data_IF_952224373168
#
_entry.id   IF_952224373168
#
_cell.length_a   1.000
_cell.length_b   1.000
_cell.length_c   1.000
_cell.angle_alpha   90.00
_cell.angle_beta   90.00
_cell.angle_gamma   90.00
#
_symmetry.space_group_name_H-M   'P 1'
#
loop_
_entity.id
_entity.type
_entity.pdbx_description
1 polymer ?
#
# COMPACT_ATOMS: atom_id res chain seq x y z
N UNK A 1 21.60 -15.91 -35.48
CA UNK A 1 21.84 -15.83 -34.49
C UNK A 1 20.13 -16.04 -34.29
N UNK A 2 19.94 -17.07 -33.74
CA UNK A 2 17.91 -16.95 -33.43
C UNK A 2 17.83 -16.44 -32.06
N UNK A 3 16.47 -15.35 -32.11
CA UNK A 3 16.51 -14.80 -31.47
C UNK A 3 15.59 -15.56 -30.79
N UNK A 4 16.39 -15.65 -28.93
CA UNK A 4 15.21 -16.71 -28.09
C UNK A 4 14.03 -15.69 -27.88
N UNK A 5 12.73 -16.20 -27.78
CA UNK A 5 11.69 -15.75 -27.47
C UNK A 5 11.22 -16.34 -26.23
N UNK A 6 11.27 -15.17 -24.64
CA UNK A 6 10.98 -15.29 -23.49
C UNK A 6 9.83 -16.29 -22.91
N UNK A 7 9.25 -16.11 -23.74
CA UNK A 7 7.60 -17.54 -23.79
C UNK A 7 8.27 -18.72 -24.02
N UNK A 8 9.37 -18.59 -24.64
CA UNK A 8 9.54 -20.71 -25.21
C UNK A 8 10.06 -21.43 -23.82
N UNK A 9 9.13 -22.72 -23.54
CA UNK A 9 9.71 -23.30 -22.44
C UNK A 9 11.36 -23.73 -23.13
N UNK A 10 11.96 -23.40 -21.45
CA UNK A 10 12.96 -24.13 -21.29
C UNK A 10 13.20 -25.48 -21.48
N UNK A 11 13.71 -26.23 -22.74
CA UNK A 11 13.56 -27.47 -23.03
C UNK A 11 15.31 -27.53 -21.57
N UNK A 12 14.38 -28.90 -20.83
CA UNK A 12 14.95 -29.53 -19.72
C UNK A 12 16.30 -30.11 -21.22
N UNK A 13 17.34 -29.71 -21.23
CA UNK A 13 18.80 -30.53 -21.56
C UNK A 13 19.33 -31.42 -20.51
N UNK A 14 18.60 -32.58 -20.52
CA UNK A 14 19.91 -33.50 -19.34
C UNK A 14 21.51 -33.71 -20.07
N UNK A 15 22.46 -33.01 -19.61
CA UNK A 15 23.49 -33.62 -18.96
C UNK A 15 24.47 -32.41 -18.29
N UNK A 16 25.02 -33.11 -17.08
CA UNK A 16 26.31 -32.50 -16.42
C UNK A 16 26.82 -32.92 -15.12
N UNK A 17 26.88 -33.84 -15.02
CA UNK A 17 27.55 -35.06 -13.82
C UNK A 17 29.05 -34.09 -13.13
N UNK A 18 28.46 -33.58 -11.76
CA UNK A 18 29.85 -32.92 -10.81
C UNK A 18 28.74 -33.73 -9.64
N UNK A 19 28.84 -35.19 -9.26
CA UNK A 19 28.50 -35.39 -7.99
C UNK A 19 29.43 -34.67 -6.55
N UNK A 20 29.09 -33.54 -5.59
CA UNK A 20 29.27 -33.73 -4.80
C UNK A 20 28.07 -34.38 -3.74
N UNK A 21 28.34 -35.19 -2.89
CA UNK A 21 27.84 -35.84 -2.29
C UNK A 21 26.96 -34.85 -1.11
N UNK A 22 26.18 -34.27 -1.60
CA UNK A 22 25.38 -33.60 -0.46
C UNK A 22 24.25 -34.44 -0.14
N UNK A 23 23.99 -34.82 1.26
CA UNK A 23 22.97 -35.41 1.31
C UNK A 23 21.83 -35.34 0.47
N UNK A 24 21.48 -36.26 -0.02
CA UNK A 24 20.05 -35.87 -0.90
C UNK A 24 18.76 -35.96 -0.18
N UNK A 25 18.32 -34.70 -0.04
CA UNK A 25 17.09 -34.45 0.31
C UNK A 25 16.41 -34.35 -1.03
N UNK A 26 15.42 -35.59 -0.21
CA UNK A 26 13.99 -35.96 -1.19
C UNK A 26 13.99 -34.54 -1.71
N UNK A 27 13.39 -34.44 -3.07
CA UNK A 27 12.68 -33.25 -3.49
C UNK A 27 11.38 -32.77 -3.22
N UNK A 28 11.49 -31.59 -2.86
CA UNK A 28 9.72 -31.39 -2.43
C UNK A 28 9.35 -31.76 -3.46
N UNK A 29 8.22 -32.43 -2.73
CA UNK A 29 7.05 -32.33 -4.35
C UNK A 29 6.50 -30.93 -4.38
N UNK A 30 5.56 -30.42 -5.87
CA UNK A 30 5.16 -29.14 -5.54
C UNK A 30 4.41 -28.64 -4.86
N UNK A 31 3.30 -29.58 -4.43
CA UNK A 31 2.47 -29.56 -3.16
C UNK A 31 2.67 -29.23 -2.04
N UNK A 32 3.88 -30.03 -1.22
CA UNK A 32 5.05 -29.90 -0.25
C UNK A 32 5.61 -28.50 0.16
N UNK A 33 5.67 -27.96 -1.43
CA UNK A 33 6.82 -26.68 -1.32
C UNK A 33 5.89 -25.28 -1.73
N UNK A 34 4.26 -25.73 -1.81
CA UNK A 34 3.29 -24.28 -1.80
C UNK A 34 2.86 -24.69 -0.48
N UNK A 35 2.53 -25.46 0.33
CA UNK A 35 2.04 -25.89 1.62
C UNK A 35 2.81 -25.17 2.86
N UNK A 36 4.42 -24.93 2.71
CA UNK A 36 4.90 -24.44 3.45
C UNK A 36 4.53 -23.17 3.59
N UNK A 37 4.19 -23.10 5.20
CA UNK A 37 4.47 -21.82 5.71
C UNK A 37 5.65 -20.70 4.89
N UNK A 38 5.55 -19.35 4.73
CA UNK A 38 6.68 -18.30 4.23
C UNK A 38 6.98 -17.92 5.40
N UNK A 39 8.28 -17.98 5.98
CA UNK A 39 8.35 -17.39 6.89
C UNK A 39 8.97 -16.08 6.77
N UNK A 40 9.31 -15.46 5.47
CA UNK A 40 9.59 -14.34 4.91
C UNK A 40 8.99 -13.43 4.89
N UNK A 41 7.42 -14.25 4.38
CA UNK A 41 6.65 -12.96 4.41
C UNK A 41 5.96 -12.92 5.58
N UNK A 42 5.74 -13.31 6.44
CA UNK A 42 5.13 -13.25 7.71
C UNK A 42 5.14 -11.43 8.36
N UNK A 43 6.52 -11.08 8.06
CA UNK A 43 6.62 -9.70 8.41
C UNK A 43 5.86 -8.55 7.52
N UNK A 44 5.74 -8.74 6.35
CA UNK A 44 4.66 -7.80 5.92
C UNK A 44 3.70 -7.76 6.11
N UNK A 45 3.02 -8.68 6.64
CA UNK A 45 1.86 -9.24 7.10
C UNK A 45 1.58 -8.73 8.26
N UNK A 46 2.57 -8.53 9.06
CA UNK A 46 2.83 -8.01 10.46
C UNK A 46 2.60 -6.25 10.85
N UNK A 47 3.36 -6.23 9.53
CA UNK A 47 3.75 -4.86 9.47
C UNK A 47 2.23 -4.19 8.68
N UNK A 48 1.27 -4.43 7.65
CA UNK A 48 0.11 -4.26 7.55
C UNK A 48 -1.02 -4.45 8.55
N UNK A 49 -0.75 -5.23 9.26
CA UNK A 49 -1.43 -5.56 10.53
C UNK A 49 -1.37 -4.55 11.36
N UNK A 50 -0.75 -4.05 12.01
CA UNK A 50 -0.16 -3.18 12.55
C UNK A 50 -0.56 -1.59 11.92
N UNK A 51 -0.57 -1.25 10.80
CA UNK A 51 -0.79 -0.07 10.36
C UNK A 51 -2.59 -0.24 10.36
N UNK A 52 -3.08 -1.11 10.16
CA UNK A 52 -4.67 -1.43 10.05
C UNK A 52 -5.27 -1.22 11.47
N UNK A 53 -4.00 -1.59 12.41
CA UNK A 53 -4.90 -1.72 14.17
C UNK A 53 -4.23 -0.11 14.31
N UNK A 54 -3.35 0.57 13.70
CA UNK A 54 -3.82 1.92 14.17
C UNK A 54 -4.72 2.82 13.55
N UNK A 55 -5.13 2.75 12.37
CA UNK A 55 -5.52 3.49 11.64
C UNK A 55 -7.39 3.25 12.86
N UNK A 56 -7.22 1.70 12.88
CA UNK A 56 -8.50 1.21 13.99
C UNK A 56 -9.09 1.60 15.18
N UNK A 57 -7.37 2.24 15.92
CA UNK A 57 -7.39 3.10 17.08
C UNK A 57 -7.56 4.11 16.36
N UNK A 58 -6.92 5.02 16.07
CA UNK A 58 -7.21 6.13 15.79
C UNK A 58 -8.61 6.82 15.21
N UNK A 59 -9.22 5.64 14.90
CA UNK A 59 -10.96 5.58 14.14
C UNK A 59 -11.74 5.65 15.82
N UNK A 60 -11.25 5.17 16.96
CA UNK A 60 -12.20 4.80 17.93
C UNK A 60 -13.29 3.20 17.08
N UNK A 61 -11.83 2.64 16.89
CA UNK A 61 -13.27 1.43 16.35
C UNK A 61 -12.21 0.13 16.14
N UNK A 62 -11.86 -0.55 17.01
CA UNK A 62 -10.80 -1.28 16.99
C UNK A 62 -11.10 -2.78 16.84
N UNK A 63 -12.51 -3.34 16.42
CA UNK A 63 -13.13 -4.32 16.04
C UNK A 63 -13.51 -4.29 14.69
N UNK A 64 -13.00 -3.40 13.84
CA UNK A 64 -13.67 -2.78 12.84
C UNK A 64 -12.75 -2.47 11.92
N UNK A 65 -11.56 -3.91 11.58
CA UNK A 65 -10.52 -3.52 10.79
C UNK A 65 -10.80 -3.75 9.42
N UNK A 66 -12.17 -3.90 9.11
CA UNK A 66 -12.29 -3.30 7.67
C UNK A 66 -12.90 -2.31 7.36
N UNK A 67 -13.30 -1.56 8.38
CA UNK A 67 -13.50 0.17 8.14
C UNK A 67 -12.08 0.61 7.93
N UNK A 68 -11.07 0.55 8.50
CA UNK A 68 -9.77 1.05 8.96
C UNK A 68 -9.13 0.71 7.60
N UNK A 69 -9.24 -0.94 7.29
CA UNK A 69 -8.28 -1.07 6.07
C UNK A 69 -9.17 -0.02 4.52
N UNK A 70 -10.37 -0.04 4.57
CA UNK A 70 -11.35 0.85 3.74
C UNK A 70 -10.31 2.49 3.36
N UNK A 71 -10.48 2.95 4.81
CA UNK A 71 -10.32 4.43 5.19
C UNK A 71 -8.35 4.19 4.46
N UNK A 72 -7.83 3.76 4.93
CA UNK A 72 -6.22 3.60 4.94
C UNK A 72 -6.24 3.45 3.24
N UNK A 73 -7.31 2.73 2.46
CA UNK A 73 -7.26 2.59 1.23
C UNK A 73 -7.63 3.27 0.54
N UNK A 74 -8.66 4.19 1.12
CA UNK A 74 -9.14 5.25 0.08
C UNK A 74 -8.41 6.86 0.51
N UNK A 75 -7.95 7.06 1.93
CA UNK A 75 -7.21 7.75 1.87
C UNK A 75 -6.05 8.11 0.60
N UNK A 76 -5.16 6.73 1.12
CA UNK A 76 -3.78 6.70 0.23
C UNK A 76 -4.41 6.94 -1.26
N UNK A 77 -5.44 6.30 -2.21
CA UNK A 77 -5.74 6.81 -3.11
C UNK A 77 -5.88 8.04 -3.46
N UNK A 78 -6.80 8.83 -2.79
CA UNK A 78 -6.63 10.25 -3.10
C UNK A 78 -5.79 11.10 -2.48
N UNK A 79 -4.56 10.54 -1.91
CA UNK A 79 -3.25 11.48 -2.17
C UNK A 79 -2.22 11.07 -3.05
N UNK A 80 -2.31 9.75 -3.77
CA UNK A 80 -1.64 9.09 -4.97
C UNK A 80 -2.58 9.86 -5.83
N UNK A 81 -3.57 9.65 -6.23
CA UNK A 81 -4.07 10.43 -7.62
C UNK A 81 -3.67 11.63 -7.73
N UNK A 82 -2.78 12.64 -6.78
CA UNK A 82 -2.92 14.29 -6.83
C UNK A 82 -1.49 14.29 -6.84
N UNK A 83 -0.19 13.15 -6.45
CA UNK A 83 0.43 13.32 -6.46
C UNK A 83 1.56 13.21 -7.67
N UNK A 84 2.66 14.02 -7.91
CA UNK A 84 3.21 14.00 -8.99
C UNK A 84 3.98 12.74 -9.94
N UNK A 85 4.38 12.00 -10.67
CA UNK A 85 5.30 10.85 -10.48
C UNK A 85 6.23 10.54 -9.80
N UNK A 86 6.93 11.30 -9.12
CA UNK A 86 8.02 11.91 -8.91
C UNK A 86 7.86 11.77 -7.19
N UNK A 87 7.02 12.39 -6.98
CA UNK A 87 6.20 12.36 -5.20
C UNK A 87 5.54 10.91 -5.18
N UNK A 88 5.10 10.32 -6.26
CA UNK A 88 4.04 9.26 -5.85
C UNK A 88 5.34 7.88 -5.75
N UNK A 89 6.66 8.31 -6.42
CA UNK A 89 7.34 7.39 -6.05
C UNK A 89 8.47 7.58 -4.64
N UNK A 90 8.77 8.78 -4.15
CA UNK A 90 9.21 8.72 -3.21
C UNK A 90 8.44 8.68 -1.32
N UNK A 91 7.45 8.57 -2.06
CA UNK A 91 5.77 8.70 -1.17
C UNK A 91 5.58 7.02 -0.75
N UNK A 92 5.46 6.28 -1.96
CA UNK A 92 5.65 4.62 -2.06
C UNK A 92 6.74 4.07 -1.19
N UNK A 93 7.99 4.81 -1.45
CA UNK A 93 9.10 4.16 -0.87
C UNK A 93 9.09 4.07 0.73
N UNK A 94 8.73 5.03 1.29
CA UNK A 94 8.14 4.77 3.02
C UNK A 94 7.20 4.05 3.47
N UNK A 95 6.34 3.52 2.25
CA UNK A 95 5.28 2.62 2.84
C UNK A 95 5.72 1.17 3.10
N UNK A 96 5.17 0.18 3.93
CA UNK A 96 5.68 -0.53 3.80
C UNK A 96 5.06 -1.60 3.04
N UNK A 97 5.67 -3.33 2.38
CA UNK A 97 5.95 -3.72 1.09
C UNK A 97 4.21 -3.84 0.56
N UNK A 98 3.33 -4.13 1.81
CA UNK A 98 2.04 -5.06 1.70
C UNK A 98 1.06 -3.37 1.06
N UNK A 99 1.15 -2.27 1.89
CA UNK A 99 0.84 -0.92 1.92
C UNK A 99 1.01 -0.67 0.44
N UNK A 100 2.47 -0.34 0.30
CA UNK A 100 2.70 -0.15 -1.21
C UNK A 100 2.07 -0.40 -2.02
N UNK A 101 2.04 -2.22 -1.82
CA UNK A 101 1.01 -2.92 -3.07
C UNK A 101 -0.76 -2.62 -3.13
N UNK A 102 -1.07 -2.07 -1.98
CA UNK A 102 -2.58 -1.80 -1.95
C UNK A 102 -2.33 -0.02 -2.77
N UNK A 103 -1.75 0.80 -2.18
CA UNK A 103 -1.42 1.98 -2.86
C UNK A 103 -1.01 1.80 -4.54
N UNK A 104 -0.70 1.37 -5.03
CA UNK A 104 -0.42 0.85 -6.59
C UNK A 104 -1.94 0.12 -7.01
N UNK A 105 -2.64 -0.32 -6.19
CA UNK A 105 -3.49 -1.41 -6.84
C UNK A 105 -4.56 -0.20 -7.80
N UNK A 106 -4.86 -0.90 -9.05
CA UNK A 106 -5.45 -0.07 -9.97
C UNK A 106 -5.50 1.36 -10.52
N UNK A 107 -3.76 1.86 -9.98
CA UNK A 107 -3.50 2.96 -10.41
C UNK A 107 -2.73 3.49 -12.01
N UNK A 108 -3.79 4.36 -12.40
CA UNK A 108 -3.68 4.72 -14.09
C UNK A 108 -2.61 6.37 -13.89
N UNK A 109 -1.39 6.13 -14.94
CA UNK A 109 -0.70 7.22 -15.19
C UNK A 109 -1.08 8.37 -15.89
N UNK A 110 -2.47 7.76 -17.18
CA UNK A 110 -2.69 8.98 -17.62
C UNK A 110 -3.64 9.91 -16.97
N UNK A 111 -3.21 11.41 -16.99
CA UNK A 111 -3.96 12.32 -16.61
C UNK A 111 -3.54 12.65 -14.92
N UNK A 112 -2.73 12.07 -14.60
CA UNK A 112 -2.41 12.27 -13.26
C UNK A 112 -0.98 13.57 -13.34
N UNK A 113 -0.57 14.43 -12.24
CA UNK A 113 -1.70 14.13 -11.26
C UNK A 113 -3.03 15.54 -11.33
N UNK A 114 -4.25 14.67 -10.63
CA UNK A 114 -5.05 15.10 -11.13
C UNK A 114 -5.18 16.47 -10.10
N UNK A 115 -6.45 17.39 -10.70
CA UNK A 115 -6.79 18.51 -9.83
C UNK A 115 -7.97 18.32 -9.38
N UNK A 116 -8.38 18.13 -8.38
CA UNK A 116 -9.69 18.06 -7.83
C UNK A 116 -9.29 18.83 -6.24
N UNK A 117 -10.49 19.72 -5.09
CA UNK A 117 -10.33 20.28 -4.40
C UNK A 117 -10.75 19.32 -2.93
N UNK A 118 -11.04 19.68 -1.91
CA UNK A 118 -11.32 19.06 -0.83
C UNK A 118 -12.68 18.00 -0.51
N UNK A 119 -14.05 18.58 -1.57
CA UNK A 119 -15.09 18.13 -1.67
C UNK A 119 -15.05 16.70 -2.07
N UNK A 120 -14.10 16.52 -3.41
CA UNK A 120 -14.19 15.73 -4.22
C UNK A 120 -12.89 15.12 -3.85
N UNK A 121 -11.83 15.43 -2.77
CA UNK A 121 -11.34 14.50 -2.06
C UNK A 121 -11.86 13.57 -1.17
N UNK A 122 -12.55 14.25 -0.27
CA UNK A 122 -13.68 13.47 0.78
C UNK A 122 -14.68 12.79 0.00
N UNK A 123 -15.29 12.90 -1.26
CA UNK A 123 -16.12 11.93 -1.97
C UNK A 123 -15.57 10.74 -2.22
N UNK A 124 -13.95 10.77 -2.65
CA UNK A 124 -13.71 9.82 -3.02
C UNK A 124 -13.07 8.50 -1.63
N UNK A 125 -12.67 9.24 -0.45
CA UNK A 125 -12.81 8.43 0.90
C UNK A 125 -14.16 8.00 1.32
N UNK A 126 -15.04 8.54 0.82
CA UNK A 126 -16.86 8.30 1.25
C UNK A 126 -16.93 6.89 0.50
N UNK A 127 -16.60 7.07 -0.71
CA UNK A 127 -16.76 6.01 -1.73
C UNK A 127 -15.73 4.60 -1.61
N UNK A 128 -14.63 4.74 -1.09
CA UNK A 128 -14.01 3.71 -0.16
C UNK A 128 -14.10 3.00 0.73
N UNK A 129 -14.60 3.98 1.94
CA UNK A 129 -15.75 3.41 2.99
C UNK A 129 -16.63 2.44 2.87
N UNK A 130 -17.60 3.03 1.37
CA UNK A 130 -18.55 2.21 1.63
C UNK A 130 -20.00 2.29 2.41
N UNK A 131 -21.42 2.01 1.90
CA UNK A 131 -22.49 2.63 2.68
C UNK A 131 -22.40 1.83 4.36
N UNK A 132 -21.61 1.29 4.06
CA UNK A 132 -21.75 0.63 6.17
C UNK A 132 -20.92 0.91 6.98
N UNK A 133 -19.93 1.89 6.26
CA UNK A 133 -19.09 2.35 7.18
C UNK A 133 -19.73 3.72 8.07
N UNK A 134 -19.87 3.78 9.13
CA UNK A 134 -20.49 5.06 9.88
C UNK A 134 -19.30 5.68 10.96
N UNK A 135 -18.45 6.18 10.04
CA UNK A 135 -17.66 6.84 10.01
C UNK A 135 -17.63 7.90 8.69
N UNK A 136 -16.94 9.29 9.05
CA UNK A 136 -16.96 10.52 8.12
C UNK A 136 -15.39 10.17 7.17
N UNK A 137 -15.41 10.50 6.21
CA UNK A 137 -14.27 11.08 4.91
C UNK A 137 -13.15 11.53 5.96
N UNK A 138 -14.03 12.58 6.55
CA UNK A 138 -12.86 13.75 7.26
C UNK A 138 -12.33 12.70 8.89
N UNK A 139 -12.81 11.88 9.34
CA UNK A 139 -12.39 11.42 10.57
C UNK A 139 -11.84 10.24 9.97
N UNK A 140 -11.79 9.44 8.58
CA UNK A 140 -11.20 8.45 8.36
C UNK A 140 -9.57 9.21 7.89
N UNK A 141 -9.57 10.64 7.19
CA UNK A 141 -8.80 11.02 7.00
C UNK A 141 -7.64 11.33 8.11
N UNK A 142 -8.30 12.20 9.22
CA UNK A 142 -7.25 12.35 10.32
C UNK A 142 -6.89 10.91 10.65
N UNK A 143 -7.54 10.09 10.90
CA UNK A 143 -6.91 8.31 11.55
C UNK A 143 -5.54 7.87 10.83
N UNK A 144 -6.05 8.27 9.53
CA UNK A 144 -4.88 7.79 8.48
C UNK A 144 -3.86 8.58 8.61
N UNK A 145 -4.14 9.85 8.78
CA UNK A 145 -3.27 10.95 8.92
C UNK A 145 -1.90 10.88 9.49
N UNK A 146 -2.73 10.48 10.95
CA UNK A 146 -1.98 10.21 12.45
C UNK A 146 -0.72 9.60 11.97
N UNK A 147 -1.46 7.73 11.43
CA UNK A 147 -1.03 6.60 10.85
C UNK A 147 0.21 7.23 10.11
N UNK A 148 0.34 7.88 9.33
CA UNK A 148 0.93 8.33 8.44
C UNK A 148 2.74 9.31 9.16
N UNK A 149 2.16 10.33 10.03
CA UNK A 149 3.18 10.94 11.18
C UNK A 149 3.47 10.48 11.77
N UNK A 150 3.13 8.97 12.50
CA UNK A 150 3.80 8.07 12.80
C UNK A 150 4.80 7.19 12.63
N UNK A 151 4.93 6.98 11.19
CA UNK A 151 5.34 5.84 10.22
C UNK A 151 6.43 6.49 9.03
N UNK A 152 6.17 7.82 8.63
CA UNK A 152 6.83 8.91 7.52
C UNK A 152 7.47 9.54 7.98
N UNK A 153 8.80 9.99 7.13
CA UNK A 153 9.61 10.89 7.71
C UNK A 153 8.50 12.37 7.39
N UNK A 154 9.01 13.53 8.63
CA UNK A 154 8.14 14.60 8.11
C UNK A 154 8.64 15.58 6.92
N UNK A 155 9.98 15.28 6.54
CA UNK A 155 10.29 16.26 4.57
C UNK A 155 9.10 15.25 3.92
N UNK A 156 8.97 14.22 4.40
CA UNK A 156 7.90 13.42 2.82
C UNK A 156 6.51 13.93 3.29
N UNK A 157 6.27 14.29 4.15
CA UNK A 157 4.53 15.00 4.45
C UNK A 157 4.71 16.41 4.01
N UNK A 158 5.70 16.73 4.29
CA UNK A 158 5.80 18.26 4.43
C UNK A 158 5.81 18.76 2.40
N UNK A 159 6.58 17.91 1.82
CA UNK A 159 6.97 17.75 0.47
C UNK A 159 5.22 17.30 -0.46
N UNK A 160 4.52 16.37 0.27
CA UNK A 160 3.32 16.23 0.06
C UNK A 160 2.48 17.60 0.40
N UNK A 161 2.10 17.68 1.48
CA UNK A 161 1.49 18.87 2.04
C UNK A 161 1.62 20.11 1.06
N UNK A 162 3.17 20.79 0.21
CA UNK A 162 3.25 21.31 -0.19
C UNK A 162 2.32 21.90 -1.59
N UNK A 163 1.97 20.62 -2.16
CA UNK A 163 1.90 20.37 -3.03
C UNK A 163 0.23 20.72 -3.62
N UNK A 164 -0.97 20.12 -2.19
CA UNK A 164 -2.14 20.42 -2.20
C UNK A 164 -2.49 21.89 -1.77
N UNK A 165 -3.48 21.89 -2.35
CA UNK A 165 -4.52 22.85 -2.46
C UNK A 165 -4.77 23.70 -1.31
N UNK A 166 -5.00 24.75 -0.94
CA UNK A 166 -5.18 25.46 0.05
C UNK A 166 -6.26 25.13 1.53
N UNK A 167 -7.65 24.65 0.25
CA UNK A 167 -8.63 24.35 0.90
C UNK A 167 -8.51 22.35 1.59
N UNK A 168 -7.30 21.58 1.09
CA UNK A 168 -6.78 20.73 1.25
C UNK A 168 -5.73 20.75 2.77
N UNK A 169 -5.03 21.86 2.48
CA UNK A 169 -3.96 22.25 3.43
C UNK A 169 -4.90 22.60 4.67
N UNK A 170 -6.36 23.17 4.90
CA UNK A 170 -7.01 23.82 5.87
C UNK A 170 -7.34 22.46 6.50
N UNK A 171 -8.17 21.47 5.90
CA UNK A 171 -8.15 20.24 6.78
C UNK A 171 -7.33 19.79 6.93
N UNK A 172 -6.31 19.16 6.44
CA UNK A 172 -4.69 18.89 6.70
C UNK A 172 -4.64 19.56 7.98
N UNK A 173 -4.38 20.61 8.17
CA UNK A 173 -4.05 21.63 9.70
C UNK A 173 -5.20 21.22 10.86
N UNK A 174 -6.15 21.37 10.63
CA UNK A 174 -7.30 21.22 11.09
C UNK A 174 -7.32 19.48 11.96
N UNK A 175 -7.38 18.51 10.97
CA UNK A 175 -6.88 16.92 11.80
C UNK A 175 -5.68 17.21 12.44
N UNK A 176 -4.87 18.02 13.04
CA UNK A 176 -3.72 18.03 13.68
C UNK A 176 -3.65 18.64 14.82
N UNK A 177 -4.61 19.86 15.21
CA UNK A 177 -4.45 20.36 15.78
C UNK A 177 -5.69 20.35 17.25
N UNK A 178 -6.24 19.13 17.07
CA UNK A 178 -7.29 18.65 18.21
C UNK A 178 -6.37 17.47 19.07
#
# INVERSE_FOLDING_TARGET
MEELHWYEKVHEDEKGSHKKVIHARKPATRETAIKRKKKYFNKYVEDVDSWIGEVAFYLDEEEREDWAYNALRGVLYALRDRLTPQELFQFSAQLPTLVRGVFFEGYHFDGKPEKYHVDEFLDRIDDALGPAADISPERAFEAVLQVLYDHISEGELNDIYRILPDDLKELWDECLNE
#
